data_IF_287375862019
#
_entry.id   IF_287375862019
#
_cell.length_a   1.000
_cell.length_b   1.000
_cell.length_c   1.000
_cell.angle_alpha   90.00
_cell.angle_beta   90.00
_cell.angle_gamma   90.00
#
_symmetry.space_group_name_H-M   'P 1'
#
loop_
_entity.id
_entity.type
_entity.pdbx_description
1 polymer ?
#
# COMPACT_ATOMS: atom_id res chain seq x y z
N UNK A 1 -10.59 -13.40 -0.18
CA UNK A 1 -11.69 -11.83 -1.01
C UNK A 1 -12.49 -12.32 -1.60
N UNK A 2 -12.80 -11.22 -2.00
CA UNK A 2 -13.92 -11.75 -3.16
C UNK A 2 -13.32 -10.51 -4.33
N UNK A 3 -13.24 -11.43 -5.44
CA UNK A 3 -12.60 -11.15 -7.06
C UNK A 3 -13.69 -10.55 -8.04
N UNK A 4 -13.43 -9.34 -8.95
CA UNK A 4 -14.00 -9.33 -10.03
C UNK A 4 -12.95 -9.27 -11.08
N UNK A 5 -13.15 -10.34 -12.35
CA UNK A 5 -12.65 -10.60 -13.03
C UNK A 5 -12.51 -9.21 -14.71
N UNK A 6 -11.89 -8.69 -14.89
CA UNK A 6 -12.54 -7.58 -16.14
C UNK A 6 -11.90 -8.15 -17.30
N UNK A 7 -12.67 -8.41 -18.24
CA UNK A 7 -11.96 -9.67 -19.58
C UNK A 7 -11.92 -8.80 -20.62
N UNK A 8 -11.05 -8.72 -21.65
CA UNK A 8 -11.12 -8.58 -22.99
C UNK A 8 -10.88 -9.92 -24.05
N UNK A 9 -12.55 -9.87 -24.08
CA UNK A 9 -12.72 -11.03 -24.89
C UNK A 9 -12.48 -12.59 -24.02
N UNK A 10 -11.68 -13.20 -23.98
CA UNK A 10 -11.42 -14.29 -23.14
C UNK A 10 -10.25 -13.88 -21.88
N UNK A 11 -9.48 -12.97 -22.12
CA UNK A 11 -8.44 -13.05 -21.26
C UNK A 11 -8.96 -11.93 -20.22
N UNK A 12 -8.14 -12.44 -19.30
CA UNK A 12 -8.85 -11.58 -18.45
C UNK A 12 -7.34 -9.97 -17.94
N UNK A 13 -8.04 -8.76 -18.13
CA UNK A 13 -7.00 -7.63 -18.19
C UNK A 13 -6.59 -7.15 -16.85
N UNK A 14 -7.97 -6.90 -15.67
CA UNK A 14 -7.36 -6.48 -14.87
C UNK A 14 -8.38 -7.17 -13.65
N UNK A 15 -8.28 -7.39 -12.48
CA UNK A 15 -8.62 -8.08 -11.53
C UNK A 15 -9.31 -6.65 -10.14
N UNK A 16 -9.91 -6.64 -9.62
CA UNK A 16 -10.95 -5.99 -8.64
C UNK A 16 -10.48 -7.05 -7.57
N UNK A 17 -10.28 -6.73 -6.53
CA UNK A 17 -10.47 -7.03 -5.02
C UNK A 17 -11.08 -6.18 -4.10
N UNK A 18 -11.72 -7.13 -3.40
CA UNK A 18 -12.43 -6.16 -1.89
C UNK A 18 -11.31 -7.09 -1.63
N UNK A 19 -10.40 -5.66 -0.44
CA UNK A 19 -9.26 -5.88 0.64
C UNK A 19 -9.99 -5.40 1.81
N UNK A 20 -11.20 -5.26 1.88
CA UNK A 20 -12.25 -4.99 3.00
C UNK A 20 -12.07 -3.82 3.62
N UNK A 21 -12.44 -3.30 4.94
CA UNK A 21 -12.00 -2.20 5.75
C UNK A 21 -11.13 -2.03 6.31
N UNK A 22 -10.64 -0.75 6.62
CA UNK A 22 -9.60 -0.32 7.52
C UNK A 22 -9.88 -0.59 8.67
N UNK A 23 -8.73 -1.36 9.75
CA UNK A 23 -9.07 -1.61 10.79
C UNK A 23 -8.83 -0.59 11.81
N UNK A 24 -7.69 -0.07 11.86
CA UNK A 24 -7.30 1.34 12.92
C UNK A 24 -6.70 1.99 11.84
N UNK A 25 -6.37 3.25 12.02
CA UNK A 25 -5.89 4.82 11.81
C UNK A 25 -5.65 5.64 12.79
N UNK A 26 -4.41 6.30 12.89
CA UNK A 26 -3.97 7.16 13.70
C UNK A 26 -2.71 7.49 13.13
N UNK A 27 -2.31 9.01 13.59
CA UNK A 27 -0.92 10.05 13.62
C UNK A 27 -0.11 9.59 14.12
N UNK A 28 0.77 9.86 13.86
CA UNK A 28 2.40 9.03 14.55
C UNK A 28 3.08 9.87 14.46
N UNK A 29 3.73 10.34 15.70
CA UNK A 29 4.31 11.55 15.89
C UNK A 29 5.73 10.84 16.48
N UNK A 30 6.49 10.73 15.95
CA UNK A 30 7.93 10.19 16.98
C UNK A 30 9.15 11.15 17.74
N UNK A 31 7.82 12.04 18.20
CA UNK A 31 8.73 12.73 19.65
C UNK A 31 10.64 13.50 18.95
N UNK A 32 10.26 14.13 17.40
CA UNK A 32 11.64 14.80 17.49
C UNK A 32 12.38 13.82 16.56
N UNK A 33 12.47 12.13 16.85
CA UNK A 33 13.15 11.27 16.66
C UNK A 33 13.55 11.46 14.80
N UNK A 34 12.51 11.68 14.29
CA UNK A 34 12.01 11.80 13.05
C UNK A 34 11.34 13.07 12.09
N UNK A 35 12.16 13.68 11.22
CA UNK A 35 11.12 15.25 10.77
C UNK A 35 10.13 15.09 10.39
N UNK A 36 8.90 13.97 10.73
CA UNK A 36 7.89 13.87 9.87
C UNK A 36 6.65 13.32 10.59
N UNK A 37 5.53 13.75 10.46
CA UNK A 37 4.83 13.12 10.56
C UNK A 37 3.97 11.76 9.98
N UNK A 38 3.46 10.59 10.20
CA UNK A 38 3.14 9.32 10.20
C UNK A 38 2.01 9.05 10.00
N UNK A 39 1.30 8.65 9.22
CA UNK A 39 -0.35 7.93 9.27
C UNK A 39 0.03 6.54 9.43
N UNK A 40 -0.62 5.69 10.40
CA UNK A 40 -0.54 4.23 11.03
C UNK A 40 -1.77 3.50 10.69
N UNK A 41 -1.72 2.77 9.42
CA UNK A 41 -3.08 1.83 9.08
C UNK A 41 -3.23 0.79 8.77
N UNK A 42 -4.24 0.13 9.64
CA UNK A 42 -4.72 -1.26 9.61
C UNK A 42 -4.90 -1.64 8.41
N UNK A 43 -4.42 -2.59 7.18
CA UNK A 43 -5.58 -3.04 6.23
C UNK A 43 -5.38 -4.92 6.60
N UNK A 44 -5.54 -5.44 8.28
CA UNK A 44 -4.95 -6.85 8.83
C UNK A 44 -4.23 -6.89 8.84
N UNK A 45 -2.83 -6.14 8.49
CA UNK A 45 -1.59 -5.96 8.76
C UNK A 45 -1.05 -4.27 9.19
N UNK A 46 -0.11 -4.07 9.68
CA UNK A 46 0.30 -2.63 9.98
C UNK A 46 0.90 -2.63 9.23
N UNK A 47 0.43 -0.86 8.68
CA UNK A 47 1.56 -0.32 7.91
C UNK A 47 1.78 1.53 8.46
N UNK A 48 2.93 1.78 8.14
CA UNK A 48 3.01 3.79 8.65
C UNK A 48 3.02 4.28 7.34
N UNK A 49 2.21 4.71 6.99
CA UNK A 49 2.49 5.48 5.27
C UNK A 49 3.51 7.70 5.98
N UNK A 50 3.98 7.48 5.46
CA UNK A 50 5.07 8.92 5.25
C UNK A 50 5.10 9.70 4.27
N UNK A 51 4.40 10.70 4.03
CA UNK A 51 4.01 11.64 3.22
C UNK A 51 5.56 12.83 2.69
N UNK A 52 6.23 12.62 1.55
CA UNK A 52 7.12 13.26 1.39
C UNK A 52 7.03 14.28 0.18
N UNK A 53 7.95 15.15 0.23
CA UNK A 53 7.92 15.63 -1.24
C UNK A 53 8.38 15.43 -2.10
N UNK A 54 9.42 15.02 -1.97
CA UNK A 54 10.67 13.78 -3.31
C UNK A 54 10.85 12.19 -2.69
N UNK A 55 10.55 11.75 -3.75
CA UNK A 55 10.20 10.48 -3.17
C UNK A 55 11.40 9.82 -3.42
N UNK A 56 12.68 10.47 -4.09
CA UNK A 56 13.94 10.00 -4.79
C UNK A 56 14.60 10.06 -3.81
N UNK A 57 14.88 11.00 -2.99
CA UNK A 57 16.25 11.43 -1.24
C UNK A 57 15.48 10.97 -0.82
N UNK A 58 14.80 9.62 -0.37
CA UNK A 58 14.38 8.65 0.90
C UNK A 58 15.44 7.77 0.83
N UNK A 59 16.14 7.27 1.64
CA UNK A 59 16.87 6.45 1.99
C UNK A 59 16.05 5.24 2.22
N UNK A 60 15.47 4.13 1.76
CA UNK A 60 15.20 3.53 2.25
C UNK A 60 15.64 2.72 2.80
N UNK A 61 16.71 1.94 2.26
CA UNK A 61 17.32 0.79 2.88
C UNK A 61 17.89 1.21 4.43
N UNK A 62 18.20 2.23 4.36
CA UNK A 62 18.19 2.86 5.74
C UNK A 62 17.14 3.39 6.73
N UNK A 63 16.61 3.88 6.24
CA UNK A 63 14.97 4.07 6.88
C UNK A 63 14.11 3.00 7.26
N UNK A 64 14.03 2.52 5.69
CA UNK A 64 13.22 1.06 6.50
C UNK A 64 13.06 0.01 7.71
N UNK A 65 14.27 -0.34 7.56
CA UNK A 65 14.63 -1.30 9.40
C UNK A 65 14.71 0.09 10.71
N UNK A 66 15.09 1.07 10.39
CA UNK A 66 14.85 1.68 11.31
C UNK A 66 13.10 1.68 11.71
N UNK A 67 12.29 2.51 11.00
CA UNK A 67 11.04 2.40 11.31
C UNK A 67 9.96 1.02 11.16
N UNK A 68 10.17 0.01 10.99
CA UNK A 68 9.70 -1.44 10.95
C UNK A 68 9.81 -1.84 12.54
N UNK A 69 11.41 -1.70 12.91
CA UNK A 69 11.45 -2.09 14.22
C UNK A 69 11.05 -1.03 15.26
N UNK A 70 10.89 -0.22 15.44
CA UNK A 70 11.01 0.63 16.07
C UNK A 70 9.69 1.09 17.05
N UNK A 71 10.28 1.13 18.64
CA UNK A 71 9.15 0.74 19.86
C UNK A 71 8.00 1.03 20.19
N UNK A 72 7.07 2.09 19.02
CA UNK A 72 5.70 2.41 19.04
C UNK A 72 5.68 0.84 17.93
N UNK A 73 6.10 0.12 17.37
CA UNK A 73 5.30 -1.10 16.60
C UNK A 73 6.46 -2.31 17.42
N UNK A 74 5.36 -3.34 18.41
CA UNK A 74 5.92 -3.97 19.02
C UNK A 74 6.18 -5.32 17.96
N UNK A 75 4.74 -5.24 17.23
CA UNK A 75 4.99 -6.67 16.39
C UNK A 75 5.59 -5.93 15.09
N UNK A 76 6.25 -5.30 14.78
CA UNK A 76 7.01 -4.25 13.71
C UNK A 76 5.39 -4.10 13.12
N UNK A 77 6.08 -3.16 11.97
CA UNK A 77 5.35 -2.58 10.50
C UNK A 77 5.78 -2.56 9.03
N UNK A 78 4.55 -2.32 8.15
CA UNK A 78 5.17 -2.08 6.68
C UNK A 78 5.91 -0.41 6.82
N UNK A 79 6.23 0.12 6.07
CA UNK A 79 6.70 1.24 6.01
C UNK A 79 6.75 1.71 4.40
N UNK A 80 5.90 2.41 4.38
CA UNK A 80 5.65 3.11 2.73
C UNK A 80 6.13 4.58 3.22
N UNK A 81 7.04 4.93 2.01
CA UNK A 81 7.14 6.33 1.66
C UNK A 81 6.62 6.81 0.68
N UNK A 82 5.77 8.11 0.18
CA UNK A 82 4.63 8.41 -0.63
C UNK A 82 4.59 9.58 -1.06
N UNK A 83 4.19 10.10 -2.20
CA UNK A 83 4.80 11.64 -2.72
C UNK A 83 3.39 11.86 -3.45
N UNK A 84 2.79 12.73 -3.49
CA UNK A 84 1.63 13.27 -4.31
C UNK A 84 2.25 13.73 -5.82
N UNK A 85 1.60 12.94 -6.83
CA UNK A 85 2.38 13.36 -8.06
C UNK A 85 0.94 13.72 -9.29
N UNK A 86 0.60 13.91 -8.53
CA UNK A 86 -0.82 14.25 -9.27
C UNK A 86 -2.08 14.74 -8.13
N UNK A 87 -3.38 15.36 -8.84
CA UNK A 87 -4.65 15.16 -8.07
C UNK A 87 -5.48 13.54 -7.76
N UNK A 88 -5.02 12.83 -8.36
CA UNK A 88 -5.23 11.68 -7.83
C UNK A 88 -4.60 10.45 -8.13
N UNK A 89 -2.69 11.01 -8.02
CA UNK A 89 -1.81 10.12 -8.35
C UNK A 89 -0.44 10.06 -7.02
N UNK A 90 -0.38 8.79 -6.84
CA UNK A 90 0.91 9.01 -5.38
C UNK A 90 1.47 7.44 -5.71
N UNK A 91 2.70 8.45 -6.09
CA UNK A 91 3.89 7.75 -6.07
C UNK A 91 4.59 7.13 -4.90
N UNK A 92 4.29 5.58 -4.65
CA UNK A 92 4.94 4.88 -3.23
C UNK A 92 5.86 4.05 -3.33
N UNK A 93 6.60 4.08 -2.25
CA UNK A 93 7.94 2.81 -2.62
C UNK A 93 7.76 2.09 -0.79
N UNK A 94 7.88 0.92 -0.74
CA UNK A 94 7.37 0.40 0.34
C UNK A 94 9.07 -0.80 1.10
N UNK A 95 8.80 -0.61 2.41
CA UNK A 95 9.86 -1.74 2.81
C UNK A 95 9.09 -2.43 3.74
N UNK A 96 8.47 -3.61 3.28
CA UNK A 96 8.04 -4.93 3.63
C UNK A 96 8.38 -5.38 5.16
N UNK A 97 7.69 -5.33 6.02
CA UNK A 97 7.59 -6.42 7.31
C UNK A 97 8.23 -7.73 7.24
N UNK A 98 9.60 -7.91 7.29
CA UNK A 98 10.32 -9.18 6.80
C UNK A 98 11.00 -9.58 5.68
N UNK A 99 10.45 -8.53 5.24
CA UNK A 99 10.95 -8.64 3.73
C UNK A 99 12.00 -7.68 3.01
N UNK A 100 12.10 -6.63 3.24
CA UNK A 100 12.92 -5.32 2.98
C UNK A 100 11.81 -4.55 1.56
N UNK A 101 12.90 -4.14 0.99
CA UNK A 101 12.38 -3.64 -0.25
C UNK A 101 11.31 -4.46 -1.41
N UNK A 102 10.67 -4.25 -1.81
CA UNK A 102 9.62 -4.79 -2.33
C UNK A 102 9.49 -4.16 -3.93
N UNK A 103 9.11 -4.61 -4.82
CA UNK A 103 8.32 -3.61 -5.90
C UNK A 103 6.87 -3.40 -5.71
N UNK A 104 6.09 -3.93 -5.73
CA UNK A 104 4.61 -3.48 -4.87
C UNK A 104 4.25 -4.51 -3.82
N UNK A 105 3.53 -3.38 -2.93
CA UNK A 105 2.56 -3.87 -2.03
C UNK A 105 1.32 -3.60 -1.85
N UNK A 106 0.05 -4.46 -1.83
CA UNK A 106 -1.08 -4.45 -2.44
C UNK A 106 -1.71 -3.76 -1.37
N UNK A 107 -1.71 -4.60 -0.10
CA UNK A 107 -1.73 -4.25 1.24
C UNK A 107 -1.90 -2.27 2.09
N UNK A 108 -0.66 -2.13 1.44
CA UNK A 108 0.39 -0.97 1.29
C UNK A 108 -0.03 0.19 0.68
N UNK A 109 -0.59 -0.48 -0.98
CA UNK A 109 -0.98 0.36 -1.49
C UNK A 109 -2.72 1.03 -0.96
N UNK A 110 -3.60 0.06 -0.80
CA UNK A 110 -4.41 0.50 0.29
C UNK A 110 -4.42 1.44 1.71
N UNK A 111 -3.17 1.20 2.37
CA UNK A 111 -3.10 1.63 3.02
C UNK A 111 -2.43 3.49 3.24
N UNK A 112 -1.87 3.36 1.93
CA UNK A 112 -1.13 4.80 1.38
C UNK A 112 -2.81 5.47 0.97
N UNK A 113 -3.35 4.73 0.06
CA UNK A 113 -4.57 5.56 -0.31
C UNK A 113 -5.70 5.95 0.79
N UNK A 114 -5.59 5.14 1.67
CA UNK A 114 -6.58 5.33 2.93
C UNK A 114 -5.93 6.69 3.89
N UNK A 115 -4.57 6.88 3.92
CA UNK A 115 -4.03 7.81 4.78
C UNK A 115 -3.66 8.89 3.94
N UNK A 116 -3.71 9.08 2.41
CA UNK A 116 -3.52 9.97 1.87
C UNK A 116 -5.12 10.97 1.74
N UNK A 117 -5.93 10.43 1.85
CA UNK A 117 -7.47 10.54 2.11
C UNK A 117 -7.98 11.31 3.24
N UNK A 118 -7.48 10.59 4.24
CA UNK A 118 -7.71 10.98 5.84
C UNK A 118 -6.70 12.27 6.34
N UNK A 119 -5.71 12.60 5.29
CA UNK A 119 -4.70 13.81 5.36
C UNK A 119 -4.81 14.57 4.76
N UNK A 120 -6.06 14.71 3.79
CA UNK A 120 -6.75 15.70 2.83
C UNK A 120 -5.69 15.69 1.60
N UNK A 121 -5.08 14.92 1.09
CA UNK A 121 -4.02 15.31 -0.07
C UNK A 121 -4.70 14.42 -1.07
N UNK A 122 -6.00 14.00 -1.04
CA UNK A 122 -6.51 12.67 -1.93
C UNK A 122 -7.94 13.07 -1.99
N UNK A 123 -8.65 12.75 -2.88
CA UNK A 123 -10.03 11.69 -2.71
C UNK A 123 -10.39 10.12 -2.42
N UNK A 124 -11.21 9.61 -2.71
CA UNK A 124 -11.04 8.67 -2.45
C UNK A 124 -10.99 7.64 -3.44
N UNK A 125 -10.80 7.96 -4.65
CA UNK A 125 -9.90 6.99 -5.91
C UNK A 125 -8.81 7.81 -6.05
N UNK A 126 -7.66 6.87 -6.17
CA UNK A 126 -6.43 6.93 -6.37
C UNK A 126 -5.51 6.13 -6.97
N UNK A 127 -4.80 6.15 -8.01
CA UNK A 127 -3.79 6.14 -8.57
C UNK A 127 -2.29 5.48 -7.75
N UNK A 128 -2.06 4.18 -7.17
CA UNK A 128 -0.29 3.99 -6.52
C UNK A 128 0.22 3.73 -7.13
N UNK A 129 1.04 4.22 -7.72
CA UNK A 129 2.37 4.19 -8.68
C UNK A 129 3.73 3.48 -8.00
N UNK A 130 3.57 2.37 -8.06
CA UNK A 130 4.83 1.49 -7.36
C UNK A 130 5.57 1.05 -8.37
N UNK A 131 7.24 0.45 -8.10
CA UNK A 131 7.91 0.30 -8.52
C UNK A 131 7.79 -1.21 -9.42
N UNK A 132 6.86 -2.05 -9.13
CA UNK A 132 6.21 -3.09 -9.88
C UNK A 132 5.48 -2.39 -11.02
N UNK A 133 4.37 -1.62 -10.89
CA UNK A 133 3.62 -1.25 -11.65
C UNK A 133 2.56 -0.37 -10.80
N UNK A 134 0.92 -0.08 -11.34
CA UNK A 134 -0.23 0.99 -11.09
C UNK A 134 -0.85 -0.10 -9.97
N UNK A 135 -1.56 0.56 -9.34
CA UNK A 135 -2.81 -0.18 -8.72
C UNK A 135 -4.00 0.89 -8.96
N UNK A 136 -5.37 1.25 -8.92
CA UNK A 136 -6.43 1.53 -8.66
C UNK A 136 -6.93 1.83 -7.23
N UNK A 137 -6.96 2.24 -6.33
CA UNK A 137 -7.45 1.81 -5.04
C UNK A 137 -8.89 3.07 -4.93
N UNK A 138 -10.05 2.19 -4.43
CA UNK A 138 -11.15 3.08 -4.35
C UNK A 138 -11.52 2.60 -2.57
N UNK A 139 -11.87 3.68 -2.07
CA UNK A 139 -12.39 3.64 -0.88
C UNK A 139 -13.83 4.17 -0.61
N UNK A 140 -14.80 2.89 -0.91
CA UNK A 140 -16.19 3.58 -0.95
C UNK A 140 -16.61 4.21 0.51
N UNK A 141 -17.66 4.78 0.47
CA UNK A 141 -17.82 5.74 1.28
C UNK A 141 -19.23 5.61 1.93
N UNK A 142 -19.73 4.51 1.16
CA UNK A 142 -21.06 3.82 2.02
C UNK A 142 -21.28 2.67 2.55
N UNK A 143 -20.08 1.75 1.91
CA UNK A 143 -19.64 0.55 2.70
C UNK A 143 -18.36 0.28 3.51
N UNK A 144 -17.78 1.50 3.63
CA UNK A 144 -16.43 1.70 3.91
C UNK A 144 -15.31 0.23 3.04
N UNK A 145 -15.83 -0.58 2.57
CA UNK A 145 -15.15 -1.07 1.50
C UNK A 145 -13.78 -0.77 0.50
N UNK A 146 -12.48 -1.21 0.74
CA UNK A 146 -11.41 -0.81 -0.30
C UNK A 146 -11.50 -2.08 -1.32
N UNK A 147 -11.65 -1.02 -2.66
CA UNK A 147 -11.29 -2.05 -3.33
C UNK A 147 -10.04 -1.80 -4.58
N UNK A 148 -9.31 -2.74 -4.78
CA UNK A 148 -8.00 -2.72 -5.45
C UNK A 148 -8.28 -3.26 -6.47
N UNK A 149 -7.79 -2.52 -7.57
CA UNK A 149 -7.64 -2.85 -9.34
C UNK A 149 -6.52 -2.70 -9.98
N UNK A 150 -6.00 -3.89 -10.39
CA UNK A 150 -4.60 -4.12 -11.30
C UNK A 150 -4.59 -5.25 -12.34
N UNK A 151 -3.87 -5.18 -12.91
CA UNK A 151 -3.25 -5.78 -14.11
C UNK A 151 -3.34 -7.20 -13.52
N UNK A 152 -3.28 -8.30 -14.13
CA UNK A 152 -3.45 -9.76 -13.77
C UNK A 152 -2.83 -10.54 -15.76
N UNK A 153 -1.90 -10.79 -15.66
CA UNK A 153 -1.25 -11.46 -16.34
C UNK A 153 -0.64 -12.59 -15.92
N UNK A 154 -0.45 -13.56 -17.17
CA UNK A 154 -0.06 -15.22 -16.99
C UNK A 154 1.24 -14.83 -17.29
N UNK A 155 1.83 -15.61 -15.94
CA UNK A 155 3.26 -15.79 -16.27
C UNK A 155 3.95 -17.21 -16.88
N UNK A 156 3.53 -18.58 -16.38
CA UNK A 156 3.93 -19.57 -16.83
C UNK A 156 2.59 -20.25 -16.46
N UNK A 157 2.45 -21.62 -16.78
CA UNK A 157 1.85 -22.94 -16.95
C UNK A 157 3.01 -23.82 -15.64
N UNK A 158 2.49 -24.22 -14.59
CA UNK A 158 3.73 -25.19 -13.88
C UNK A 158 2.45 -26.06 -12.86
N UNK A 159 2.86 -27.33 -12.72
CA UNK A 159 2.45 -28.79 -12.21
C UNK A 159 3.61 -28.95 -10.70
N UNK A 160 2.42 -29.19 -9.48
CA UNK A 160 3.49 -29.42 -8.36
C UNK A 160 2.77 -30.51 -7.85
N UNK A 161 3.83 -31.70 -7.17
CA UNK A 161 3.48 -32.73 -6.87
C UNK A 161 3.14 -32.33 -4.85
N UNK A 162 1.84 -32.75 -4.73
CA UNK A 162 1.75 -32.49 -2.88
C UNK A 162 1.84 -33.92 -2.47
N UNK A 163 3.00 -33.72 -1.50
CA UNK A 163 3.26 -34.48 -0.77
C UNK A 163 2.28 -34.83 0.42
N UNK A 164 1.29 -35.80 0.83
CA UNK A 164 0.86 -35.96 2.20
C UNK A 164 1.53 -35.85 3.36
#
# INVERSE_FOLDING_TARGET
>A
KRLELHLEGRIVETVTVDMGVPLETGTIDFDGEFPFLSTQVSMGNPHLVTFVDDIRIVNLSEMGPKLEKHPLFPDRTNVEFAQITGENTIRMRVWERGSGITQACGTGACATAVAAHLTGRTGRTVNVVMDGGTLTIEWDEATGHISMTGPAVKVFDGTIELRE
#
